data_IF_047522741022
#
_entry.id   IF_047522741022
#
_cell.length_a   1.000
_cell.length_b   1.000
_cell.length_c   1.000
_cell.angle_alpha   90.00
_cell.angle_beta   90.00
_cell.angle_gamma   90.00
#
_symmetry.space_group_name_H-M   'P 1'
#
loop_
_entity.id
_entity.type
_entity.pdbx_description
1 polymer ?
#
# COMPACT_ATOMS: atom_id res chain seq x y z
N UNK A 1 -30.53 -11.85 -9.82
CA UNK A 1 -29.96 -10.63 -9.28
C UNK A 1 -31.22 -10.05 -8.62
N UNK A 2 -33.03 -10.10 -8.96
CA UNK A 2 -34.00 -9.45 -8.10
C UNK A 2 -34.47 -9.76 -7.56
N UNK A 3 -34.20 -11.35 -6.89
CA UNK A 3 -34.39 -11.90 -5.19
C UNK A 3 -34.30 -10.84 -4.04
N UNK A 4 -35.25 -11.19 -3.18
CA UNK A 4 -34.98 -11.04 -1.81
C UNK A 4 -33.45 -11.12 -1.24
N UNK A 5 -33.43 -10.17 -0.26
CA UNK A 5 -32.07 -10.76 0.74
C UNK A 5 -31.82 -11.88 1.65
N UNK A 6 -31.34 -13.04 1.30
CA UNK A 6 -31.06 -14.03 1.88
C UNK A 6 -30.64 -13.92 3.28
N UNK A 7 -29.91 -12.69 4.19
CA UNK A 7 -29.96 -12.62 5.12
C UNK A 7 -30.71 -11.67 5.65
N UNK A 8 -30.84 -11.37 7.54
CA UNK A 8 -31.41 -10.16 7.65
C UNK A 8 -30.09 -8.93 7.78
N UNK A 9 -28.82 -9.63 8.01
CA UNK A 9 -27.46 -8.83 8.26
C UNK A 9 -27.36 -7.81 6.60
N UNK A 10 -27.63 -8.98 5.39
CA UNK A 10 -27.48 -8.46 4.04
C UNK A 10 -28.68 -7.17 4.33
N UNK A 11 -29.70 -7.20 4.55
CA UNK A 11 -30.81 -6.49 4.14
C UNK A 11 -30.17 -5.33 5.03
N UNK A 12 -29.58 -5.62 6.27
CA UNK A 12 -29.31 -4.12 7.34
C UNK A 12 -27.94 -2.92 6.71
N UNK A 13 -27.01 -3.89 5.65
CA UNK A 13 -25.87 -3.25 5.13
C UNK A 13 -26.96 -2.61 3.57
N UNK A 14 -28.02 -2.68 3.80
CA UNK A 14 -28.23 -2.01 1.87
C UNK A 14 -29.97 -1.61 2.58
N UNK A 15 -30.08 -0.25 3.48
CA UNK A 15 -31.32 0.03 4.25
C UNK A 15 -32.17 1.06 2.89
N UNK A 16 -31.13 1.47 1.99
CA UNK A 16 -31.83 1.80 0.90
C UNK A 16 -32.68 1.20 -0.14
N UNK A 17 -32.39 -0.26 0.03
CA UNK A 17 -33.04 -1.53 -0.59
C UNK A 17 -33.52 -2.48 -0.30
N UNK A 18 -34.46 -2.09 0.49
CA UNK A 18 -35.38 -3.01 1.84
C UNK A 18 -35.82 -4.55 0.55
N UNK A 19 -36.01 -5.84 1.66
CA UNK A 19 -36.89 -6.72 0.78
C UNK A 19 -38.59 -6.30 0.22
N UNK A 20 -38.49 -6.50 -0.83
CA UNK A 20 -40.21 -6.61 -1.14
C UNK A 20 -40.34 -6.32 -3.05
N UNK A 21 -41.60 -6.63 -3.18
CA UNK A 21 -41.86 -7.40 -4.59
C UNK A 21 -42.14 -6.08 -5.69
N UNK A 22 -41.57 -4.83 -4.99
CA UNK A 22 -41.98 -3.58 -6.54
C UNK A 22 -40.99 -4.02 -7.31
N UNK A 23 -41.16 -3.07 -8.39
CA UNK A 23 -40.20 -3.04 -9.54
C UNK A 23 -39.43 -2.10 -9.08
N UNK A 24 -39.46 -0.87 -8.37
CA UNK A 24 -38.85 -0.03 -7.64
C UNK A 24 -37.84 -0.71 -7.21
N UNK A 25 -37.82 -1.32 -5.87
CA UNK A 25 -36.94 -2.29 -4.76
C UNK A 25 -36.78 -3.44 -5.17
N UNK A 26 -36.79 -4.01 -6.58
CA UNK A 26 -36.36 -5.03 -7.48
C UNK A 26 -34.90 -4.36 -8.25
N UNK A 27 -35.13 -3.30 -8.40
CA UNK A 27 -33.75 -2.54 -9.00
C UNK A 27 -33.32 -1.97 -8.63
N UNK A 28 -33.66 -1.71 -7.02
CA UNK A 28 -32.68 -0.76 -6.07
C UNK A 28 -31.89 -2.28 -5.82
N UNK A 29 -31.95 -3.74 -4.98
CA UNK A 29 -31.45 -4.81 -4.47
C UNK A 29 -30.50 -5.10 -6.00
N UNK A 30 -30.84 -4.90 -7.38
CA UNK A 30 -29.99 -5.31 -8.74
C UNK A 30 -28.67 -4.34 -8.91
N UNK A 31 -29.67 -3.24 -8.15
CA UNK A 31 -27.99 -2.20 -8.40
C UNK A 31 -27.02 -2.20 -7.86
N UNK A 32 -27.63 -2.23 -6.12
CA UNK A 32 -27.00 -2.67 -4.86
C UNK A 32 -25.62 -3.53 -5.12
N UNK A 33 -26.37 -5.06 -5.74
CA UNK A 33 -25.51 -6.05 -5.69
C UNK A 33 -24.23 -6.01 -6.84
N UNK A 34 -24.86 -5.48 -8.08
CA UNK A 34 -23.80 -5.45 -9.05
C UNK A 34 -22.87 -3.92 -8.64
N UNK A 35 -23.15 -3.23 -7.66
CA UNK A 35 -22.36 -1.56 -7.79
C UNK A 35 -21.59 -2.44 -6.53
N UNK A 36 -21.51 -3.22 -5.38
CA UNK A 36 -20.77 -3.99 -4.55
C UNK A 36 -20.12 -5.15 -5.24
N UNK A 37 -20.16 -5.84 -5.95
CA UNK A 37 -19.50 -6.47 -7.03
C UNK A 37 -18.17 -5.94 -7.59
N UNK A 38 -18.67 -4.75 -8.27
CA UNK A 38 -17.76 -3.54 -8.96
C UNK A 38 -17.12 -2.90 -8.07
N UNK A 39 -17.70 -2.73 -6.63
CA UNK A 39 -16.43 -1.73 -5.92
C UNK A 39 -15.70 -3.03 -5.32
N UNK A 40 -15.74 -4.23 -5.06
CA UNK A 40 -15.05 -5.66 -4.93
C UNK A 40 -13.89 -5.42 -5.96
N UNK A 41 -14.18 -5.33 -6.96
CA UNK A 41 -13.22 -4.92 -8.38
C UNK A 41 -12.61 -3.90 -8.36
N UNK A 42 -12.61 -2.99 -7.82
CA UNK A 42 -12.44 -1.56 -8.51
C UNK A 42 -11.96 -0.50 -7.26
N UNK A 43 -12.57 -1.10 -5.77
CA UNK A 43 -11.97 -0.39 -4.58
C UNK A 43 -10.39 -1.48 -4.03
N UNK A 44 -9.22 -0.93 -4.38
CA UNK A 44 -8.19 -1.53 -3.78
C UNK A 44 -7.99 -1.65 -2.13
N UNK A 45 -8.49 -3.31 -2.42
CA UNK A 45 -8.49 -3.95 -0.19
C UNK A 45 -6.76 -3.05 -0.23
N UNK A 46 -7.07 -2.12 0.99
CA UNK A 46 -5.83 -1.99 1.66
C UNK A 46 -5.75 -2.49 2.55
N UNK A 47 -4.33 -3.34 1.99
CA UNK A 47 -3.75 -4.44 2.76
C UNK A 47 -3.06 -3.54 3.88
N UNK A 48 -2.87 -3.61 4.72
CA UNK A 48 -1.89 -3.28 5.77
C UNK A 48 -0.76 -3.36 5.87
N UNK A 49 0.45 -2.55 4.77
CA UNK A 49 1.73 -2.76 4.52
C UNK A 49 2.48 -3.75 5.41
N UNK A 50 2.35 -2.99 6.62
CA UNK A 50 3.55 -3.19 7.95
C UNK A 50 2.44 -4.41 8.58
N UNK A 51 3.03 -5.30 9.43
CA UNK A 51 2.63 -6.40 10.50
C UNK A 51 2.83 -5.84 11.77
N UNK A 52 1.86 -6.22 12.76
CA UNK A 52 1.75 -5.60 14.10
C UNK A 52 2.57 -6.20 14.83
N UNK A 53 3.67 -5.83 15.42
CA UNK A 53 4.92 -6.39 16.12
C UNK A 53 4.78 -5.62 17.71
N UNK A 54 4.30 -6.71 18.29
CA UNK A 54 4.39 -6.61 19.96
C UNK A 54 5.08 -5.69 20.69
N UNK A 55 6.73 -5.91 19.95
CA UNK A 55 8.10 -5.32 20.58
C UNK A 55 8.35 -4.57 19.90
N UNK A 56 8.42 -3.01 19.50
CA UNK A 56 8.91 -2.21 18.56
C UNK A 56 9.09 -0.96 19.40
N UNK A 57 10.08 -0.36 18.35
CA UNK A 57 10.62 0.21 18.66
C UNK A 57 9.17 1.89 18.12
N UNK A 58 8.93 2.72 18.93
CA UNK A 58 7.78 3.81 18.85
C UNK A 58 7.40 4.49 18.16
N UNK A 59 8.39 4.43 16.81
CA UNK A 59 7.68 4.72 15.62
C UNK A 59 8.59 4.26 14.02
N UNK A 60 7.82 4.21 13.11
CA UNK A 60 8.45 3.96 11.87
C UNK A 60 8.96 5.07 11.14
N UNK A 61 10.27 5.20 10.81
CA UNK A 61 10.68 5.61 9.45
C UNK A 61 11.05 5.16 8.40
N UNK A 62 9.98 6.01 7.07
CA UNK A 62 9.87 5.62 6.14
C UNK A 62 10.75 6.36 5.62
N UNK A 63 12.04 5.95 4.49
CA UNK A 63 12.31 6.72 3.74
C UNK A 63 12.48 6.12 2.36
N UNK A 64 12.71 7.43 1.45
CA UNK A 64 13.06 7.12 -0.26
C UNK A 64 14.20 6.56 -0.26
N UNK A 65 14.19 5.60 -1.58
CA UNK A 65 15.13 4.87 -1.87
C UNK A 65 16.20 5.75 -2.76
N UNK A 66 15.15 6.37 -3.85
CA UNK A 66 15.80 7.58 -4.75
C UNK A 66 16.08 8.94 -4.11
N UNK A 67 17.18 9.66 -4.52
CA UNK A 67 17.60 10.58 -4.23
C UNK A 67 17.76 11.06 -2.93
N UNK A 68 16.91 10.22 -1.82
CA UNK A 68 17.53 10.60 -0.39
C UNK A 68 18.50 9.39 0.16
N UNK A 69 18.82 8.31 -0.21
CA UNK A 69 19.88 7.24 0.52
C UNK A 69 20.78 7.12 -0.99
N UNK A 70 19.94 6.65 -2.30
CA UNK A 70 20.78 7.00 -3.65
C UNK A 70 20.89 7.72 -4.65
N UNK A 71 21.54 8.49 -5.39
CA UNK A 71 21.45 8.84 -6.71
C UNK A 71 22.10 8.04 -7.99
N UNK A 72 21.00 8.04 -8.67
CA UNK A 72 21.07 7.12 -10.23
C UNK A 72 21.30 8.01 -11.19
N UNK A 73 21.97 7.81 -11.86
CA UNK A 73 22.45 8.27 -13.17
C UNK A 73 22.62 7.77 -14.18
N UNK A 74 22.03 8.30 -15.61
CA UNK A 74 21.98 7.72 -16.43
C UNK A 74 22.63 8.15 -17.85
N UNK A 75 24.14 7.61 -18.16
CA UNK A 75 24.69 8.45 -19.56
C UNK A 75 25.10 6.91 -20.42
N UNK A 76 24.56 7.90 -21.56
CA UNK A 76 25.73 7.06 -23.12
C UNK A 76 26.39 6.83 -23.34
N UNK A 77 27.48 6.66 -22.04
CA UNK A 77 28.79 6.02 -22.18
C UNK A 77 28.94 4.57 -21.20
N UNK A 78 28.02 4.89 -19.89
CA UNK A 78 28.23 3.77 -19.28
C UNK A 78 26.98 3.63 -18.73
N UNK A 79 25.79 4.06 -19.18
CA UNK A 79 24.40 3.06 -18.94
C UNK A 79 23.78 3.85 -17.71
N UNK A 80 23.03 3.23 -16.78
CA UNK A 80 22.48 3.30 -15.46
C UNK A 80 23.77 3.07 -14.51
N UNK A 81 24.44 4.30 -13.72
CA UNK A 81 24.85 3.95 -12.68
C UNK A 81 23.97 4.98 -11.51
N UNK A 82 24.29 4.05 -10.24
CA UNK A 82 23.48 4.09 -9.06
C UNK A 82 24.76 4.19 -7.96
N UNK A 83 25.03 5.32 -7.32
CA UNK A 83 26.05 5.70 -6.28
C UNK A 83 24.93 6.18 -5.34
N UNK A 84 25.80 5.22 -4.13
CA UNK A 84 25.06 5.63 -2.33
C UNK A 84 25.72 7.02 -1.79
N UNK A 85 24.87 7.61 -1.58
CA UNK A 85 25.53 8.80 -0.71
C UNK A 85 26.48 8.61 0.06
N UNK A 86 27.40 9.80 0.27
CA UNK A 86 28.33 9.79 1.43
C UNK A 86 27.48 9.87 3.31
N UNK A 87 27.93 8.82 3.78
CA UNK A 87 27.20 8.86 5.11
C UNK A 87 26.14 8.14 5.22
N UNK A 88 25.74 7.65 4.56
CA UNK A 88 24.24 6.39 4.49
C UNK A 88 24.29 5.31 5.34
N UNK A 89 25.60 4.74 5.38
CA UNK A 89 25.81 3.67 6.67
C UNK A 89 25.98 4.08 8.15
N UNK A 90 26.45 5.09 8.20
CA UNK A 90 26.02 5.84 9.45
C UNK A 90 24.89 6.42 9.83
N UNK A 91 24.27 7.09 9.01
CA UNK A 91 22.82 7.26 9.13
C UNK A 91 21.83 6.42 9.26
N UNK A 92 21.91 5.41 8.59
CA UNK A 92 20.93 4.24 8.66
C UNK A 92 21.10 3.59 10.01
N UNK A 93 22.72 3.05 10.40
CA UNK A 93 23.25 2.95 11.93
C UNK A 93 22.83 3.60 12.90
N UNK A 94 22.75 4.95 12.12
CA UNK A 94 22.67 5.90 13.93
C UNK A 94 20.94 5.95 13.79
N UNK A 95 20.22 6.27 13.25
CA UNK A 95 18.22 6.01 13.08
C UNK A 95 17.61 4.73 13.75
N UNK A 96 18.13 3.35 13.12
CA UNK A 96 17.91 1.96 13.99
C UNK A 96 18.05 2.05 15.06
N UNK A 97 18.79 2.67 15.88
CA UNK A 97 18.49 2.83 17.24
C UNK A 97 17.28 3.23 18.11
N UNK A 98 16.44 4.06 17.24
CA UNK A 98 15.32 5.19 17.54
C UNK A 98 13.91 4.57 16.89
N UNK A 99 14.12 4.03 15.77
CA UNK A 99 13.08 3.84 14.33
C UNK A 99 13.32 2.73 14.21
N UNK A 100 12.41 2.39 13.40
CA UNK A 100 11.81 1.54 12.76
C UNK A 100 12.03 1.52 11.30
N UNK A 101 12.83 0.95 10.48
CA UNK A 101 12.95 1.74 9.15
C UNK A 101 12.56 0.96 8.16
N UNK A 102 11.89 1.50 6.96
CA UNK A 102 11.02 1.14 6.29
C UNK A 102 11.32 1.82 5.07
N UNK A 103 12.19 1.24 4.03
CA UNK A 103 13.06 1.86 2.47
C UNK A 103 11.16 1.89 1.70
N UNK A 104 10.59 3.04 1.21
CA UNK A 104 9.94 3.19 0.11
C UNK A 104 10.07 3.71 -1.03
N UNK A 105 10.48 2.47 -1.82
CA UNK A 105 10.81 2.99 -3.31
C UNK A 105 9.50 3.44 -4.25
N UNK A 106 9.26 3.81 -5.82
CA UNK A 106 8.93 3.80 -6.78
C UNK A 106 9.41 2.88 -7.39
N UNK A 107 10.78 2.28 -7.82
CA UNK A 107 11.19 1.66 -8.49
C UNK A 107 10.16 -0.14 -8.35
N UNK A 108 10.74 -1.58 -9.16
CA UNK A 108 10.08 -1.85 -9.35
C UNK A 108 11.10 -3.51 -8.48
N UNK A 109 10.34 -4.31 -7.22
CA UNK A 109 11.70 -5.26 -6.64
C UNK A 109 12.57 -5.77 -7.64
N UNK A 110 12.33 -5.82 -8.81
CA UNK A 110 13.87 -6.61 -9.47
C UNK A 110 14.77 -5.51 -9.50
N UNK A 111 14.21 -4.23 -9.62
CA UNK A 111 15.58 -3.71 -9.84
C UNK A 111 15.84 -2.68 -8.36
N UNK A 112 15.06 -2.34 -7.60
CA UNK A 112 15.68 -1.76 -6.54
C UNK A 112 16.18 -2.96 -5.13
N UNK A 113 15.45 -3.90 -5.13
CA UNK A 113 16.33 -5.06 -4.30
C UNK A 113 17.46 -5.37 -4.43
N UNK A 114 18.19 -5.32 -5.39
CA UNK A 114 19.95 -5.65 -5.46
C UNK A 114 20.02 -4.58 -4.94
N UNK A 115 19.93 -3.37 -5.12
CA UNK A 115 20.36 -1.91 -4.53
C UNK A 115 20.27 -1.73 -3.29
N UNK A 116 18.85 -2.25 -2.46
CA UNK A 116 19.02 -2.13 -1.47
C UNK A 116 19.86 -3.01 0.02
N UNK A 117 20.11 -4.15 -1.01
CA UNK A 117 21.01 -5.59 -0.36
C UNK A 117 22.55 -4.96 -0.21
N UNK A 118 22.87 -4.06 -1.23
CA UNK A 118 24.36 -3.53 -1.49
C UNK A 118 24.40 -2.20 -0.31
N UNK A 119 23.05 -1.71 -0.34
CA UNK A 119 23.26 -0.38 0.46
C UNK A 119 23.33 -0.87 2.23
N UNK A 120 22.46 -2.03 1.95
CA UNK A 120 22.24 -2.55 3.82
C UNK A 120 22.50 -3.99 3.96
N UNK A 121 24.12 -4.39 4.15
CA UNK A 121 24.16 -5.65 4.15
C UNK A 121 24.09 -6.23 5.29
N UNK A 122 23.52 -5.13 6.33
CA UNK A 122 23.48 -5.65 7.59
C UNK A 122 22.00 -5.95 8.37
N UNK A 123 21.22 -5.79 7.01
CA UNK A 123 19.74 -5.60 6.84
C UNK A 123 19.41 -4.73 8.48
N UNK A 124 19.70 -3.45 8.56
CA UNK A 124 19.23 -2.52 9.27
C UNK A 124 17.71 -1.93 9.05
N UNK A 125 17.41 -2.18 7.54
CA UNK A 125 16.34 -1.90 7.23
C UNK A 125 15.17 -3.26 7.51
N UNK A 126 14.02 -2.73 8.03
CA UNK A 126 13.58 -4.02 8.60
C UNK A 126 12.50 -4.12 7.39
N UNK A 127 12.00 -3.22 6.74
CA UNK A 127 10.96 -3.31 5.45
C UNK A 127 11.24 -2.75 4.09
N UNK A 128 12.00 -3.33 3.06
CA UNK A 128 11.19 -2.74 1.87
C UNK A 128 10.29 -2.64 1.18
N UNK A 129 9.57 -1.53 0.80
CA UNK A 129 8.28 -1.22 0.30
C UNK A 129 8.70 -1.32 -1.20
N UNK A 130 8.26 -1.67 -2.48
CA UNK A 130 8.52 -1.30 -3.72
C UNK A 130 7.24 -0.91 -4.29
N UNK A 131 7.48 -0.50 -5.56
CA UNK A 131 6.48 0.21 -6.99
C UNK A 131 4.75 -0.39 -6.52
N UNK A 132 4.91 -2.36 -5.90
CA UNK A 132 4.10 -3.38 -6.13
C UNK A 132 3.32 -3.11 -4.45
N UNK A 133 3.60 -2.25 -3.61
CA UNK A 133 3.23 -1.70 -2.44
C UNK A 133 2.55 0.02 -2.68
N UNK A 134 2.61 0.47 -4.09
CA UNK A 134 2.11 1.49 -4.07
C UNK A 134 0.70 1.70 -4.97
N UNK A 135 0.05 2.92 -5.31
CA UNK A 135 -1.30 2.73 -5.50
C UNK A 135 -1.59 3.18 -6.92
N UNK A 136 -2.17 2.85 -7.50
CA UNK A 136 -2.26 3.64 -8.74
C UNK A 136 -3.22 4.55 -8.87
N UNK A 137 -3.76 5.76 -8.71
CA UNK A 137 -4.02 6.75 -8.77
C UNK A 137 -4.27 7.75 -9.67
N UNK A 138 -5.24 8.10 -10.31
CA UNK A 138 -5.37 8.95 -11.82
C UNK A 138 -3.87 9.35 -12.65
N UNK A 139 -3.60 7.99 -12.57
CA UNK A 139 -2.25 7.94 -13.95
C UNK A 139 -1.17 8.21 -13.33
N UNK A 140 -1.01 7.86 -11.79
CA UNK A 140 0.46 7.62 -11.41
C UNK A 140 -0.16 7.11 -10.28
N UNK A 141 1.45 6.43 -9.94
CA UNK A 141 1.79 5.88 -8.53
C UNK A 141 1.65 6.50 -7.38
N UNK A 142 0.84 6.06 -6.52
CA UNK A 142 1.35 6.89 -5.39
C UNK A 142 1.67 6.05 -3.90
N UNK A 143 2.52 6.85 -3.00
CA UNK A 143 2.94 5.95 -1.78
C UNK A 143 2.10 6.13 -0.84
N UNK A 144 1.82 5.22 -0.37
CA UNK A 144 0.26 5.64 1.07
C UNK A 144 1.01 5.11 1.63
N UNK A 145 1.56 5.90 2.63
CA UNK A 145 1.82 5.49 4.22
C UNK A 145 0.79 4.71 5.41
N UNK A 146 -0.69 5.53 5.41
CA UNK A 146 -1.13 5.45 6.01
C UNK A 146 -2.47 4.64 5.59
N UNK A 147 -2.71 3.42 6.02
CA UNK A 147 -4.32 3.00 5.71
C UNK A 147 -5.20 3.75 5.85
N UNK A 148 -6.52 4.08 5.30
CA UNK A 148 -7.48 4.86 5.38
C UNK A 148 -8.28 4.21 7.14
N UNK A 149 -9.05 5.32 7.52
CA UNK A 149 -9.42 4.74 9.02
C UNK A 149 -10.75 2.96 8.07
N UNK A 150 -10.32 1.99 8.37
CA UNK A 150 -11.61 1.03 7.95
C UNK A 150 -12.99 1.77 8.56
N UNK A 151 -13.85 2.17 6.91
CA UNK A 151 -15.12 2.76 6.91
C UNK A 151 -16.04 1.80 8.30
N UNK A 152 -15.60 0.24 8.43
CA UNK A 152 -16.43 -0.39 9.24
C UNK A 152 -15.96 -1.04 10.74
N UNK A 153 -15.03 0.10 10.70
CA UNK A 153 -14.41 -0.30 12.04
C UNK A 153 -15.54 0.05 13.59
N UNK A 154 -16.06 -0.34 14.05
CA UNK A 154 -16.49 -0.34 15.70
C UNK A 154 -16.36 -1.58 16.13
#
# INVERSE_FOLDING_TARGET
>A
MCRNWETEEEEKQHPDAPSGWTPSLMYKRAHARLTGQLGYYTEPTFTKLLPEVEMMPPMTLVLSLEDLLVHSEWSTKHGWRTAKRPGVDYFLRYLSQYYELVIFTSAKSMDADPIIRKLDPYRIVMWPLFREATRYEKGEYVKVCMSPPNPMGN
#
